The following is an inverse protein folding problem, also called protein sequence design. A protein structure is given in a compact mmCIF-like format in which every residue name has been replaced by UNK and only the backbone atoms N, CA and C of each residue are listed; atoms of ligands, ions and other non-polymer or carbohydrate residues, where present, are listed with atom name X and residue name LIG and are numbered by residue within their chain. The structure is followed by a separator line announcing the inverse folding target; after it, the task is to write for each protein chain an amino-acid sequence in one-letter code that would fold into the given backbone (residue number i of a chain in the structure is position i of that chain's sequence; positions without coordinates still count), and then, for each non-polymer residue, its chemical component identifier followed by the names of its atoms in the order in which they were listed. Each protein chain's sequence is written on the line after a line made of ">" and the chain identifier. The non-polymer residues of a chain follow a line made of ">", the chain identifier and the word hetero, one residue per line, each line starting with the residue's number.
data_IF_038931043858
#
_entry.id   IF_038931043858
#
_cell.length_a   1.000
_cell.length_b   1.000
_cell.length_c   1.000
_cell.angle_alpha   90.00
_cell.angle_beta   90.00
_cell.angle_gamma   90.00
#
_symmetry.space_group_name_H-M   'P 1'
#
loop_
_entity.id
_entity.type
_entity.pdbx_description
1 polymer ?
#
# COMPACT_ATOMS: atom_id res chain seq x y z
N UNK A 1 2.32 -5.14 -3.34
CA UNK A 1 2.49 -4.16 -4.70
C UNK A 1 3.88 -3.53 -3.97
N UNK A 2 5.04 -3.93 -4.32
CA UNK A 2 6.56 -3.38 -3.92
C UNK A 2 5.98 -2.09 -3.93
N UNK A 3 6.82 -1.43 -2.22
CA UNK A 3 7.01 0.03 -1.57
C UNK A 3 7.81 0.86 -2.68
N UNK A 4 8.78 0.27 -3.24
CA UNK A 4 9.71 0.85 -4.47
C UNK A 4 9.18 1.87 -5.22
N UNK A 5 8.22 1.72 -5.81
CA UNK A 5 7.29 2.59 -6.06
C UNK A 5 6.81 4.00 -5.95
N UNK A 6 7.02 4.44 -4.50
CA UNK A 6 6.72 5.36 -3.72
C UNK A 6 7.50 6.45 -3.66
N UNK A 7 9.14 5.55 -3.37
CA UNK A 7 10.43 6.58 -2.83
C UNK A 7 10.51 6.92 -4.55
N UNK A 8 10.69 6.25 -5.59
CA UNK A 8 11.14 7.08 -7.16
C UNK A 8 10.37 7.82 -7.26
N UNK A 9 8.97 7.88 -7.29
CA UNK A 9 7.69 8.73 -7.50
C UNK A 9 7.94 10.09 -7.19
N UNK A 10 8.66 10.29 -5.85
CA UNK A 10 8.76 11.59 -4.83
C UNK A 10 9.75 12.86 -5.55
N UNK A 11 11.05 11.74 -5.72
CA UNK A 11 11.84 12.24 -6.57
C UNK A 11 12.13 12.85 -8.02
N UNK A 12 10.94 11.94 -8.61
CA UNK A 12 10.88 12.71 -10.14
C UNK A 12 10.33 13.92 -10.62
N UNK A 13 9.13 13.76 -9.50
CA UNK A 13 7.98 15.06 -9.73
C UNK A 13 8.43 16.25 -9.98
N UNK A 14 9.75 16.51 -9.46
CA UNK A 14 10.56 18.01 -9.05
C UNK A 14 11.12 18.02 -10.26
N UNK A 15 11.25 17.23 -11.87
CA UNK A 15 12.53 17.78 -12.46
C UNK A 15 11.65 18.17 -14.20
N UNK A 16 10.16 17.72 -14.35
CA UNK A 16 10.09 17.85 -15.25
C UNK A 16 8.72 19.28 -15.40
N UNK A 17 9.23 20.11 -14.99
CA UNK A 17 8.61 21.76 -14.98
C UNK A 17 9.45 22.51 -15.64
N UNK A 18 9.16 22.51 -17.22
CA UNK A 18 9.55 23.88 -18.30
C UNK A 18 9.13 23.11 -19.41
N UNK A 19 7.49 23.91 -19.89
CA UNK A 19 7.20 24.23 -21.13
C UNK A 19 5.71 25.08 -20.90
N UNK A 20 5.97 26.39 -21.62
CA UNK A 20 5.37 27.51 -22.14
C UNK A 20 4.17 27.42 -22.73
N UNK A 21 3.37 26.85 -22.89
CA UNK A 21 2.41 27.43 -23.99
C UNK A 21 0.88 26.44 -23.93
N UNK A 22 -0.32 27.61 -23.72
CA UNK A 22 -0.93 27.75 -23.96
C UNK A 22 -1.62 25.21 -24.51
N UNK A 23 -2.37 25.09 -23.43
CA UNK A 23 -3.09 23.41 -23.53
C UNK A 23 -2.22 22.22 -23.53
N UNK A 24 -0.64 22.11 -23.45
CA UNK A 24 0.15 21.36 -23.43
C UNK A 24 -0.08 20.14 -22.34
N UNK A 25 -0.61 19.24 -22.73
CA UNK A 25 -0.23 17.82 -22.13
C UNK A 25 1.33 17.16 -22.15
N UNK A 26 1.59 16.93 -20.59
CA UNK A 26 2.61 16.51 -20.79
C UNK A 26 2.76 15.20 -20.61
N UNK A 27 3.87 13.82 -21.15
CA UNK A 27 3.61 12.85 -20.79
C UNK A 27 5.62 12.47 -20.65
N UNK A 28 5.19 11.57 -19.63
CA UNK A 28 6.18 10.73 -19.76
C UNK A 28 6.63 9.39 -19.50
N UNK A 29 8.06 8.57 -19.60
CA UNK A 29 7.83 7.58 -19.58
C UNK A 29 8.74 7.15 -18.52
N UNK A 30 8.94 6.46 -17.45
CA UNK A 30 9.99 5.97 -16.52
C UNK A 30 10.60 4.55 -16.25
N UNK A 31 11.01 4.19 -16.51
CA UNK A 31 11.38 2.26 -16.18
C UNK A 31 12.38 2.24 -14.87
N UNK A 32 11.73 1.63 -14.05
CA UNK A 32 12.09 1.39 -12.80
C UNK A 32 12.44 -0.49 -13.28
N UNK A 33 13.70 -0.56 -12.30
CA UNK A 33 14.58 -1.88 -12.05
C UNK A 33 15.12 -2.14 -10.95
N UNK A 34 14.94 -3.53 -10.60
CA UNK A 34 15.67 -3.98 -9.22
C UNK A 34 16.01 -5.42 -9.62
N UNK A 35 17.28 -5.73 -9.07
CA UNK A 35 17.49 -6.94 -8.62
C UNK A 35 17.85 -6.94 -7.11
N UNK A 36 17.48 -7.82 -7.36
CA UNK A 36 17.24 -8.56 -5.55
C UNK A 36 17.94 -10.26 -5.46
N UNK A 37 18.54 -10.19 -4.65
CA UNK A 37 19.53 -11.49 -3.65
C UNK A 37 18.51 -11.29 -2.36
N UNK A 38 18.09 -13.00 -2.61
CA UNK A 38 17.69 -13.58 -1.50
C UNK A 38 18.25 -14.54 -0.67
N UNK A 39 18.62 -14.66 0.34
CA UNK A 39 19.06 -16.09 1.26
C UNK A 39 17.92 -16.17 2.66
N UNK A 40 16.98 -17.19 2.75
CA UNK A 40 16.31 -17.61 3.34
C UNK A 40 16.56 -18.49 4.07
N UNK A 41 15.99 -18.76 5.92
CA UNK A 41 16.07 -20.02 6.21
C UNK A 41 14.41 -20.19 7.23
N UNK A 42 13.92 -21.30 7.77
CA UNK A 42 12.77 -21.33 8.33
C UNK A 42 12.46 -22.88 8.84
N UNK A 43 11.72 -23.03 9.36
CA UNK A 43 10.65 -24.38 9.84
C UNK A 43 9.38 -24.22 9.44
N UNK A 44 9.24 -22.71 8.77
CA UNK A 44 8.11 -23.14 7.89
C UNK A 44 7.28 -24.70 7.13
N UNK A 45 6.34 -24.86 6.98
CA UNK A 45 5.38 -25.84 6.05
C UNK A 45 5.98 -26.03 4.93
N UNK A 46 6.18 -24.22 3.94
CA UNK A 46 6.28 -24.97 3.09
C UNK A 46 8.23 -24.39 3.00
N UNK A 47 8.64 -25.50 2.82
CA UNK A 47 10.12 -25.43 2.04
C UNK A 47 10.91 -25.14 1.30
N UNK A 48 9.79 -24.61 0.00
CA UNK A 48 10.23 -24.16 -0.93
C UNK A 48 10.86 -22.40 -0.90
N UNK A 49 10.57 -21.92 -0.08
CA UNK A 49 10.51 -21.14 0.59
C UNK A 49 12.09 -20.93 1.38
N UNK A 50 12.90 -21.75 1.64
CA UNK A 50 13.98 -21.57 1.80
C UNK A 50 15.18 -21.70 1.15
N UNK A 51 16.29 -21.17 1.13
CA UNK A 51 17.22 -20.93 0.28
C UNK A 51 17.87 -19.85 0.01
N UNK A 52 18.30 -20.06 -1.75
CA UNK A 52 19.01 -18.55 -1.87
C UNK A 52 18.67 -17.94 -3.65
N UNK A 53 17.85 -16.38 -3.16
CA UNK A 53 16.98 -16.64 -4.54
C UNK A 53 17.84 -15.23 -5.51
N UNK A 54 17.99 -15.45 -7.07
CA UNK A 54 18.11 -13.82 -7.24
C UNK A 54 16.72 -13.73 -8.79
N UNK A 55 16.16 -12.22 -8.38
CA UNK A 55 15.04 -12.31 -8.66
C UNK A 55 15.28 -10.85 -9.29
N UNK A 56 14.94 -10.67 -10.44
CA UNK A 56 15.04 -9.09 -11.31
C UNK A 56 13.45 -8.33 -11.28
N UNK A 57 12.63 -7.25 -11.23
CA UNK A 57 11.76 -6.66 -11.32
C UNK A 57 11.65 -6.17 -12.10
N UNK A 58 10.80 -5.23 -13.41
CA UNK A 58 11.01 -4.21 -13.85
C UNK A 58 9.43 -3.59 -14.28
N UNK A 59 9.19 -2.63 -13.95
CA UNK A 59 8.01 -1.46 -14.06
C UNK A 59 8.10 -0.64 -15.18
N UNK A 60 7.31 -0.33 -15.98
CA UNK A 60 7.26 0.53 -16.76
C UNK A 60 6.08 1.82 -16.39
N UNK A 61 6.55 3.11 -16.02
CA UNK A 61 5.14 4.05 -15.94
C UNK A 61 5.47 5.21 -17.03
N UNK A 62 3.94 4.79 -17.59
CA UNK A 62 3.19 6.17 -18.64
C UNK A 62 2.79 6.79 -17.44
N UNK A 63 3.34 8.35 -17.18
CA UNK A 63 2.04 8.93 -16.83
C UNK A 63 1.95 10.20 -18.02
N UNK A 64 0.83 10.77 -17.51
CA UNK A 64 0.07 11.94 -18.58
C UNK A 64 -0.61 12.92 -17.94
N UNK A 65 -0.09 14.36 -17.74
CA UNK A 65 -1.06 15.22 -17.23
C UNK A 65 -1.06 16.93 -18.35
N UNK A 66 -2.14 17.31 -17.73
CA UNK A 66 -2.72 18.54 -18.61
C UNK A 66 -3.68 19.66 -17.52
N UNK A 67 -3.62 20.74 -18.25
CA UNK A 67 -4.50 21.81 -17.97
C UNK A 67 -5.53 22.18 -18.74
N UNK A 68 -7.19 22.01 -18.19
CA UNK A 68 -8.07 22.21 -18.98
C UNK A 68 -9.00 23.99 -18.84
N UNK A 69 -9.04 24.15 -19.96
CA UNK A 69 -9.83 26.21 -19.84
C UNK A 69 -10.24 26.47 -18.70
N UNK A 70 -11.59 25.76 -17.61
CA UNK A 70 -11.37 26.36 -16.72
C UNK A 70 -10.13 26.20 -15.34
N UNK A 71 -9.06 25.87 -15.54
CA UNK A 71 -7.90 25.72 -14.52
C UNK A 71 -8.49 24.33 -13.98
N UNK A 72 -8.64 23.74 -14.38
CA UNK A 72 -9.06 22.21 -13.60
C UNK A 72 -7.70 21.08 -14.35
N UNK A 73 -6.92 20.13 -13.62
CA UNK A 73 -5.94 19.83 -13.75
C UNK A 73 -6.60 18.11 -14.32
N UNK A 74 -5.82 17.42 -15.81
CA UNK A 74 -6.17 15.87 -15.99
C UNK A 74 -4.74 15.06 -15.35
N UNK A 75 -4.46 14.72 -14.80
CA UNK A 75 -3.89 13.16 -15.06
C UNK A 75 -4.14 12.01 -15.19
N UNK A 76 -3.14 11.30 -16.02
CA UNK A 76 -3.28 9.93 -16.18
C UNK A 76 -1.93 9.10 -15.45
N UNK A 77 -1.92 7.83 -14.87
CA UNK A 77 -1.14 7.00 -14.13
C UNK A 77 -1.05 5.64 -15.11
N UNK A 78 -0.16 4.89 -15.48
CA UNK A 78 -0.32 3.81 -15.86
C UNK A 78 0.75 2.82 -15.64
N UNK A 79 0.41 2.02 -14.76
CA UNK A 79 2.35 1.05 -14.40
C UNK A 79 1.70 -0.57 -15.16
N UNK A 80 2.77 -0.72 -15.93
CA UNK A 80 3.00 -2.10 -16.34
C UNK A 80 3.85 -2.82 -15.56
N UNK A 81 3.97 -4.04 -14.98
CA UNK A 81 5.02 -4.66 -14.82
C UNK A 81 5.04 -5.63 -15.70
N UNK A 82 6.68 -5.53 -16.15
CA UNK A 82 7.31 -6.16 -17.30
C UNK A 82 8.13 -7.97 -16.88
N UNK A 83 8.00 -8.36 -15.39
CA UNK A 83 9.39 -9.16 -14.81
C UNK A 83 8.99 -10.50 -15.06
N UNK A 84 7.98 -10.87 -15.87
CA UNK A 84 7.60 -12.37 -16.48
C UNK A 84 6.80 -12.20 -17.56
N UNK A 85 5.50 -11.24 -17.04
CA UNK A 85 4.89 -11.05 -18.76
C UNK A 85 4.01 -9.21 -18.61
N UNK A 86 4.06 -8.45 -19.48
CA UNK A 86 3.28 -7.14 -19.39
C UNK A 86 2.37 -7.59 -18.82
N UNK A 87 1.67 -7.18 -17.83
CA UNK A 87 0.67 -7.09 -17.12
C UNK A 87 0.06 -5.44 -16.65
N UNK A 88 -0.87 -5.03 -16.54
CA UNK A 88 -1.16 -4.12 -15.68
C UNK A 88 -1.20 -4.08 -14.31
N UNK A 89 -0.34 -3.11 -13.57
CA UNK A 89 -0.15 -3.32 -12.28
C UNK A 89 -0.90 -2.06 -11.75
N UNK A 90 -0.96 -0.86 -12.23
CA UNK A 90 -2.08 -0.20 -11.83
C UNK A 90 -2.54 1.11 -12.89
N UNK A 91 -3.71 1.16 -13.30
CA UNK A 91 -4.36 2.28 -13.53
C UNK A 91 -4.64 3.51 -13.01
N UNK A 92 -4.88 4.79 -13.27
CA UNK A 92 -5.16 5.95 -12.78
C UNK A 92 -5.96 6.82 -12.95
N UNK A 93 -7.01 7.74 -13.81
CA UNK A 93 -6.96 8.93 -13.77
C UNK A 93 -7.49 9.82 -13.35
N UNK A 94 -7.16 11.27 -12.67
CA UNK A 94 -7.60 12.13 -12.16
C UNK A 94 -7.88 13.22 -12.73
N UNK A 95 -9.06 14.12 -12.15
CA UNK A 95 -9.40 15.23 -12.32
C UNK A 95 -9.23 16.29 -11.23
N UNK A 96 -8.34 16.98 -11.00
CA UNK A 96 -8.09 18.12 -10.20
C UNK A 96 -8.75 19.17 -10.24
N UNK A 97 -9.46 19.31 -9.24
CA UNK A 97 -10.57 20.90 -9.53
C UNK A 97 -10.71 21.81 -7.99
N UNK A 98 -9.51 21.94 -8.07
CA UNK A 98 -8.87 23.03 -6.68
C UNK A 98 -9.21 23.08 -5.59
N UNK A 99 -10.18 24.00 -5.39
CA UNK A 99 -10.26 23.85 -4.04
C UNK A 99 -11.69 22.99 -3.82
N UNK A 100 -12.09 22.23 -5.18
CA UNK A 100 -13.40 21.47 -4.83
C UNK A 100 -12.40 20.22 -5.09
N UNK A 101 -11.31 19.95 -4.72
CA UNK A 101 -10.38 18.77 -4.34
C UNK A 101 -10.28 17.82 -5.85
N UNK A 102 -10.22 16.45 -6.08
CA UNK A 102 -9.64 15.98 -6.61
C UNK A 102 -10.86 14.29 -6.96
N UNK A 103 -11.33 14.39 -8.05
CA UNK A 103 -12.07 13.12 -8.44
C UNK A 103 -11.25 12.23 -8.90
N UNK A 104 -11.14 10.67 -8.77
CA UNK A 104 -10.15 9.71 -9.44
C UNK A 104 -10.73 8.51 -9.80
N UNK A 105 -10.89 7.84 -11.06
CA UNK A 105 -10.79 6.61 -11.44
C UNK A 105 -9.77 6.06 -11.25
N UNK A 106 -10.19 4.79 -10.60
CA UNK A 106 -8.83 3.77 -10.60
C UNK A 106 -9.19 2.10 -11.18
N UNK A 107 -7.89 1.54 -11.53
CA UNK A 107 -8.17 0.44 -12.29
C UNK A 107 -6.79 -0.88 -11.79
N UNK A 108 -6.81 -1.73 -11.00
CA UNK A 108 -6.09 -1.99 -10.42
C UNK A 108 -5.03 -1.30 -9.41
N UNK A 109 -4.61 -1.37 -8.07
CA UNK A 109 -4.02 -1.09 -7.65
C UNK A 109 -4.13 0.85 -7.27
N UNK A 110 -5.19 1.36 -7.77
CA UNK A 110 -5.16 2.54 -7.52
C UNK A 110 -6.28 3.36 -7.05
N UNK A 111 -6.56 2.68 -5.90
CA UNK A 111 -7.26 3.05 -4.44
C UNK A 111 -6.44 4.23 -3.77
N UNK A 112 -7.25 5.14 -3.64
CA UNK A 112 -6.28 6.13 -2.53
C UNK A 112 -6.71 6.08 -0.79
N UNK A 113 -7.59 4.95 -0.48
CA UNK A 113 -7.30 4.20 0.74
C UNK A 113 -6.02 3.30 1.06
N UNK A 114 -5.77 2.56 -0.04
CA UNK A 114 -4.68 1.75 0.05
C UNK A 114 -3.70 2.58 0.59
N UNK A 115 -3.50 4.25 0.29
CA UNK A 115 -2.23 4.78 1.21
C UNK A 115 -2.42 5.06 2.60
N UNK A 116 -3.05 4.09 3.17
CA UNK A 116 -3.22 4.13 4.97
C UNK A 116 -2.59 2.97 5.30
N UNK A 117 -2.48 1.65 4.31
CA UNK A 117 -2.08 0.11 4.38
C UNK A 117 -0.47 0.99 4.90
N UNK A 118 0.35 1.59 4.30
CA UNK A 118 1.58 1.92 4.03
C UNK A 118 2.32 2.84 4.78
N UNK A 119 2.03 3.37 5.77
CA UNK A 119 2.03 4.33 6.97
C UNK A 119 3.27 4.81 7.85
N UNK A 120 3.87 2.93 8.31
CA UNK A 120 4.59 2.84 8.98
C UNK A 120 6.04 3.67 8.07
N UNK A 121 7.23 3.95 8.94
CA UNK A 121 8.47 4.52 8.35
C UNK A 121 9.36 3.65 7.63
N UNK A 122 9.92 3.39 7.03
CA UNK A 122 10.70 2.08 6.71
C UNK A 122 11.50 2.58 5.85
N UNK A 123 12.69 1.92 6.24
CA UNK A 123 14.61 2.82 5.17
C UNK A 123 13.87 1.60 4.10
N UNK A 124 13.66 0.61 3.53
CA UNK A 124 13.03 -0.53 2.00
C UNK A 124 11.97 -1.19 2.07
N UNK A 125 11.47 -1.31 3.03
CA UNK A 125 10.22 -2.51 2.48
C UNK A 125 9.42 -2.48 4.01
N UNK A 126 8.20 -3.25 3.82
CA UNK A 126 6.95 -3.38 5.00
C UNK A 126 7.69 -4.70 5.63
N UNK A 127 6.84 -5.28 7.04
CA UNK A 127 7.33 -6.54 7.37
C UNK A 127 6.83 -7.53 7.05
N UNK A 128 6.11 -7.24 6.03
CA UNK A 128 4.74 -7.98 5.68
C UNK A 128 5.18 -8.35 3.71
N UNK A 129 6.16 -8.12 3.23
CA UNK A 129 6.39 -7.91 2.18
C UNK A 129 7.13 -8.45 1.36
N UNK A 130 7.66 -9.28 2.16
CA UNK A 130 9.04 -10.58 2.20
C UNK A 130 8.33 -12.06 2.09
N UNK A 131 6.73 -11.71 1.14
CA UNK A 131 5.87 -12.70 0.93
C UNK A 131 5.64 -13.84 1.93
N UNK A 132 5.77 -14.01 2.99
CA UNK A 132 5.48 -14.39 4.19
C UNK A 132 4.81 -13.92 5.15
N UNK A 133 3.43 -14.22 5.71
CA UNK A 133 2.34 -13.72 6.11
C UNK A 133 2.07 -12.29 5.76
N UNK A 134 0.92 -11.39 6.32
CA UNK A 134 0.09 -10.42 5.78
C UNK A 134 -0.96 -9.91 7.15
N UNK A 135 -0.36 -8.69 6.94
CA UNK A 135 -1.04 -7.91 8.71
C UNK A 135 -2.38 -7.06 7.95
N UNK A 136 -3.20 -7.36 8.63
CA UNK A 136 -4.77 -6.61 8.30
C UNK A 136 -4.67 -5.36 7.90
N UNK A 137 -3.63 -4.42 8.47
CA UNK A 137 -4.04 -3.23 8.36
C UNK A 137 -3.04 -3.11 6.46
N UNK A 138 -2.88 -3.72 5.89
CA UNK A 138 -1.99 -4.24 4.90
C UNK A 138 -3.04 -4.45 3.47
N UNK A 139 -4.23 -4.87 4.13
CA UNK A 139 -5.55 -5.31 3.48
C UNK A 139 -5.86 -4.31 3.33
N UNK A 140 -6.38 -2.72 3.95
CA UNK A 140 -7.11 -2.50 4.17
C UNK A 140 -7.31 -1.63 2.42
N UNK A 141 -8.13 -1.47 1.69
CA UNK A 141 -8.22 -0.88 0.60
C UNK A 141 -8.36 -1.97 -0.67
N UNK A 142 -7.56 -3.15 -0.07
CA UNK A 142 -7.66 -3.87 -1.13
C UNK A 142 -8.56 -4.27 -2.61
N UNK A 143 -9.30 -4.77 -1.84
CA UNK A 143 -11.45 -5.07 -1.68
C UNK A 143 -11.41 -4.12 -3.31
N UNK A 144 -10.96 -3.00 -2.96
CA UNK A 144 -11.34 -1.90 -3.97
C UNK A 144 -10.51 -1.28 -5.24
N UNK A 145 -9.65 -2.20 -5.16
CA UNK A 145 -8.62 -2.19 -6.44
C UNK A 145 -8.78 -2.29 -7.76
N UNK A 146 -10.16 -3.15 -7.51
CA UNK A 146 -10.22 -3.39 -9.45
C UNK A 146 -11.19 -3.04 -10.23
N UNK A 147 -11.69 -1.59 -9.37
CA UNK A 147 -12.55 -0.63 -10.23
C UNK A 147 -13.39 0.34 -9.77
N UNK A 148 -12.86 1.42 -8.73
CA UNK A 148 -13.39 1.72 -8.20
C UNK A 148 -13.40 3.40 -8.31
N UNK A 149 -14.14 4.26 -7.74
CA UNK A 149 -13.68 5.95 -8.17
C UNK A 149 -13.47 6.35 -6.36
N UNK A 150 -12.69 7.58 -6.54
CA UNK A 150 -11.80 8.05 -5.52
C UNK A 150 -12.74 9.65 -4.99
N UNK A 151 -12.70 10.23 -4.47
CA UNK A 151 -13.07 11.62 -4.07
C UNK A 151 -11.96 11.88 -3.13
N UNK A 152 -11.19 13.04 -3.44
CA UNK A 152 -10.10 13.37 -2.01
C UNK A 152 -10.60 14.92 -1.99
N UNK A 153 -11.01 15.50 -0.90
CA UNK A 153 -10.73 17.00 -0.29
C UNK A 153 -9.36 17.60 -0.82
N UNK A 154 -9.66 18.87 -0.58
CA UNK A 154 -8.02 19.65 -0.61
C UNK A 154 -7.92 19.30 1.06
N UNK A 155 -6.82 19.78 1.10
CA UNK A 155 -6.30 20.27 2.35
C UNK A 155 -7.02 21.29 2.79
N UNK A 156 -7.37 21.29 4.18
CA UNK A 156 -7.69 22.20 4.82
C UNK A 156 -7.24 22.81 6.20
N UNK A 157 -6.77 23.94 6.24
CA UNK A 157 -5.72 24.57 7.10
C UNK A 157 -6.42 25.04 7.97
N UNK A 158 -6.00 24.38 9.46
CA UNK A 158 -7.02 25.17 10.40
C UNK A 158 -6.07 25.85 11.64
N UNK A 159 -6.79 26.82 12.24
CA UNK A 159 -5.66 27.37 13.41
C UNK A 159 -4.45 26.02 13.83
N UNK A 160 -3.69 27.03 14.34
CA UNK A 160 -2.44 26.42 14.90
C UNK A 160 -1.41 25.13 14.22
N UNK A 161 -1.83 25.56 12.99
CA UNK A 161 -0.78 24.40 12.01
C UNK A 161 -1.38 23.16 12.03
N UNK A 162 -2.27 22.92 11.83
CA UNK A 162 -3.63 21.88 11.68
C UNK A 162 -3.83 21.89 10.36
N UNK A 163 -3.71 20.32 9.71
CA UNK A 163 -3.99 20.38 8.20
C UNK A 163 -4.99 19.12 8.19
N UNK A 164 -6.28 19.12 7.68
CA UNK A 164 -7.27 18.23 7.56
C UNK A 164 -7.49 17.91 6.06
N UNK A 165 -7.23 16.34 5.88
CA UNK A 165 -8.08 16.05 4.63
C UNK A 165 -8.58 14.53 4.76
N UNK A 166 -9.68 14.37 3.78
CA UNK A 166 -10.07 13.44 3.76
C UNK A 166 -10.08 12.25 2.42
N UNK A 167 -10.22 11.10 2.19
CA UNK A 167 -10.71 10.57 0.75
C UNK A 167 -11.99 9.53 1.17
N UNK A 168 -12.94 9.13 0.36
CA UNK A 168 -13.94 8.63 0.21
C UNK A 168 -13.61 7.49 -1.77
N UNK A 169 -13.56 6.48 -0.95
CA UNK A 169 -13.18 5.19 -2.50
C UNK A 169 -14.98 4.75 -2.29
N UNK A 170 -15.68 4.01 -3.71
CA UNK A 170 -16.17 3.71 -3.60
C UNK A 170 -16.12 2.38 -5.26
N UNK A 171 -15.93 1.11 -5.00
CA UNK A 171 -16.14 0.12 -5.71
C UNK A 171 -17.55 -0.38 -6.21
N UNK A 172 -18.48 -0.69 -7.14
CA UNK A 172 -19.53 -1.08 -7.31
C UNK A 172 -19.43 -2.39 -7.89
N UNK A 173 -18.06 -3.00 -7.45
CA UNK A 173 -18.09 -4.59 -7.43
C UNK A 173 -16.73 -5.03 -6.77
N UNK A 174 -16.61 -4.67 -6.09
CA UNK A 174 -15.25 -5.11 -5.56
C UNK A 174 -14.76 -6.40 -5.33
N UNK A 175 -13.96 -6.65 -5.46
CA UNK A 175 -13.17 -7.93 -5.11
C UNK A 175 -14.04 -8.62 -6.53
N UNK A 176 -14.36 -8.21 -7.40
CA UNK A 176 -14.29 -8.58 -8.73
C UNK A 176 -13.13 -7.96 -9.72
N UNK A 177 -12.88 -8.89 -10.57
CA UNK A 177 -11.83 -8.26 -11.76
C UNK A 177 -12.62 -7.89 -12.61
N UNK A 178 -12.69 -6.59 -12.79
CA UNK A 178 -13.27 -5.72 -13.64
C UNK A 178 -12.72 -6.57 -15.25
N UNK A 179 -14.29 -6.96 -15.94
CA UNK A 179 -14.07 -6.82 -17.42
C UNK A 179 -13.39 -5.36 -18.06
N UNK A 180 -13.24 -4.94 -19.15
CA UNK A 180 -12.39 -3.95 -19.88
C UNK A 180 -13.44 -3.54 -20.09
N UNK A 181 -13.51 -1.96 -20.14
CA UNK A 181 -14.08 -0.58 -20.08
C UNK A 181 -15.88 -1.11 -20.52
N UNK A 182 -16.66 -0.49 -19.38
CA UNK A 182 -18.13 -1.18 -19.72
C UNK A 182 -18.44 -2.42 -19.89
N UNK A 183 -18.34 -3.53 -19.09
CA UNK A 183 -18.77 -4.90 -18.41
C UNK A 183 -19.97 -4.08 -17.24
N UNK A 184 -20.92 -4.32 -17.80
CA UNK A 184 -22.43 -3.82 -16.39
C UNK A 184 -22.21 -5.57 -16.43
N UNK A 185 -22.51 -5.93 -14.71
CA UNK A 185 -23.09 -6.93 -14.44
C UNK A 185 -21.80 -8.20 -14.16
N UNK A 186 -21.66 -8.12 -13.05
CA UNK A 186 -21.18 -9.48 -12.11
C UNK A 186 -21.43 -9.11 -10.82
N UNK A 187 -21.35 -10.74 -10.06
CA UNK A 187 -22.40 -11.07 -8.81
C UNK A 187 -21.62 -10.22 -7.85
N UNK A 188 -20.35 -9.25 -8.16
CA UNK A 188 -19.94 -8.37 -6.74
C UNK A 188 -21.11 -7.94 -6.01
N UNK A 189 -20.68 -7.40 -4.80
CA UNK A 189 -21.10 -6.51 -3.79
C UNK A 189 -20.53 -5.41 -4.23
N UNK A 190 -21.08 -4.07 -3.52
CA UNK A 190 -20.69 -2.58 -3.42
C UNK A 190 -19.41 -2.76 -2.53
N UNK A 191 -18.52 -1.89 -2.54
CA UNK A 191 -17.18 -1.65 -1.39
C UNK A 191 -17.62 -0.17 -1.27
N UNK A 192 -17.09 0.39 -0.46
CA UNK A 192 -16.68 1.23 -0.20
C UNK A 192 -15.78 1.48 0.73
N UNK A 193 -14.80 2.69 1.24
CA UNK A 193 -13.68 3.15 2.21
C UNK A 193 -13.90 4.85 2.50
N UNK A 194 -13.16 5.32 3.49
CA UNK A 194 -13.12 6.28 4.08
C UNK A 194 -11.96 6.54 4.61
N UNK A 195 -11.23 7.28 4.33
CA UNK A 195 -10.04 7.86 5.41
C UNK A 195 -10.07 9.34 5.64
N UNK A 196 -9.48 9.73 6.82
CA UNK A 196 -9.31 11.31 7.12
C UNK A 196 -7.60 11.27 7.82
N UNK A 197 -7.29 12.12 7.59
CA UNK A 197 -5.89 12.48 8.00
C UNK A 197 -5.88 13.35 8.69
N UNK A 198 -5.43 13.82 9.79
CA UNK A 198 -4.68 15.08 10.29
C UNK A 198 -3.38 15.58 10.83
N UNK A 199 -2.38 16.03 10.35
CA UNK A 199 -1.23 16.78 10.50
C UNK A 199 -1.16 17.93 11.12
N UNK A 200 -0.57 17.92 12.06
CA UNK A 200 -0.01 19.37 12.38
C UNK A 200 1.59 19.40 11.69
N UNK A 201 2.29 21.26 11.55
CA UNK A 201 3.38 21.57 11.50
C UNK A 201 4.78 21.13 12.40
N UNK A 202 4.54 20.38 13.50
CA UNK A 202 5.23 19.54 14.51
C UNK A 202 5.55 18.17 13.81
N UNK A 203 5.52 18.06 12.81
CA UNK A 203 5.66 16.66 12.51
C UNK A 203 4.52 15.49 12.87
N UNK A 204 3.69 15.46 13.80
CA UNK A 204 2.95 14.85 13.82
C UNK A 204 1.55 14.34 13.12
N UNK A 205 1.03 13.15 13.06
CA UNK A 205 0.12 12.88 12.17
C UNK A 205 -0.91 12.20 12.41
N UNK A 206 -1.86 12.50 12.49
CA UNK A 206 -2.87 10.98 13.49
C UNK A 206 -3.73 10.60 12.22
N UNK A 207 -4.07 9.22 12.01
CA UNK A 207 -5.16 9.08 10.18
C UNK A 207 -5.69 8.39 11.25
N UNK A 208 -6.55 7.56 10.06
CA UNK A 208 -7.50 6.54 10.19
C UNK A 208 -8.62 6.26 8.91
N UNK A 209 -9.21 5.23 9.12
CA UNK A 209 -9.98 4.48 8.30
C UNK A 209 -10.82 3.37 8.50
N UNK A 210 -12.34 3.38 7.30
CA UNK A 210 -13.13 2.46 7.72
C UNK A 210 -13.24 1.88 6.04
N UNK A 211 -12.88 0.53 5.85
CA UNK A 211 -13.54 -0.03 4.88
C UNK A 211 -14.44 -1.37 4.87
N UNK A 212 -15.77 -1.34 4.26
CA UNK A 212 -16.25 -2.28 3.83
C UNK A 212 -17.49 -3.07 2.67
N UNK A 213 -17.15 -3.66 2.27
CA UNK A 213 -17.49 -4.70 1.45
C UNK A 213 -18.73 -5.41 1.72
N UNK A 214 -20.13 -5.11 0.61
CA UNK A 214 -21.07 -6.42 1.05
C UNK A 214 -20.85 -7.74 0.85
N UNK A 215 -21.84 -8.34 1.13
CA UNK A 215 -21.98 -10.17 0.95
C UNK A 215 -22.46 -10.54 -0.23
N UNK A 216 -22.14 -11.13 -1.60
CA UNK A 216 -23.05 -11.82 -2.22
C UNK A 216 -22.53 -13.00 -2.30
N UNK A 217 -23.49 -13.95 -3.48
CA UNK A 217 -22.80 -15.51 -3.88
C UNK A 217 -21.70 -15.31 -4.47
N UNK A 218 -20.71 -14.69 -4.91
CA UNK A 218 -19.18 -14.51 -5.41
C UNK A 218 -18.36 -13.72 -4.49
N UNK A 219 -18.87 -12.92 -3.64
CA UNK A 219 -18.02 -11.88 -3.30
C UNK A 219 -18.48 -12.21 -1.42
N UNK A 220 -17.55 -12.20 -1.16
CA UNK A 220 -17.15 -12.23 0.65
C UNK A 220 -17.46 -10.78 0.96
N UNK A 221 -18.27 -10.82 2.37
CA UNK A 221 -18.51 -9.49 2.85
C UNK A 221 -17.09 -9.40 4.00
N UNK A 222 -16.73 -8.21 4.06
CA UNK A 222 -15.85 -8.12 5.08
C UNK A 222 -15.78 -6.60 5.57
N UNK A 223 -14.92 -5.80 6.62
CA UNK A 223 -15.02 -4.80 7.21
C UNK A 223 -13.58 -4.72 7.99
N UNK A 224 -12.88 -3.64 7.54
CA UNK A 224 -11.34 -3.34 8.27
C UNK A 224 -11.49 -1.83 8.51
N UNK A 225 -11.36 -1.53 10.00
CA UNK A 225 -10.50 -0.45 10.24
C UNK A 225 -9.91 -0.39 10.80
N UNK A 226 -8.90 0.71 10.29
CA UNK A 226 -7.62 1.27 10.92
C UNK A 226 -7.18 2.85 11.71
N UNK A 227 -6.23 2.41 11.83
CA UNK A 227 -5.69 3.92 12.72
C UNK A 227 -4.37 4.09 13.26
N UNK A 228 -3.92 5.15 12.82
CA UNK A 228 -2.54 5.44 13.24
C UNK A 228 -1.86 7.08 13.70
N UNK A 229 -0.95 6.48 14.15
CA UNK A 229 -0.15 7.75 14.95
C UNK A 229 1.59 7.87 14.56
N UNK A 230 1.73 8.79 13.67
CA UNK A 230 3.38 9.25 13.33
C UNK A 230 3.76 10.18 13.23
N UNK A 231 5.07 10.36 13.99
CA UNK A 231 6.28 11.44 14.36
C UNK A 231 7.16 11.70 13.53
N UNK A 232 7.43 12.70 12.71
CA UNK A 232 8.06 12.62 11.75
C UNK A 232 9.29 14.23 11.85
N UNK A 233 9.99 14.78 12.13
CA UNK A 233 10.62 15.31 12.62
C UNK A 233 12.79 15.10 12.16
N UNK A 234 13.16 15.88 11.45
CA UNK A 234 14.51 16.20 11.61
C UNK A 234 15.37 14.82 11.31
N UNK A 235 14.81 13.85 10.63
CA UNK A 235 15.23 12.62 9.67
C UNK A 235 14.52 11.50 10.92
N UNK A 236 14.29 12.00 11.84
CA UNK A 236 14.06 10.81 12.47
C UNK A 236 12.20 10.83 12.67
N UNK A 237 11.87 9.49 12.31
CA UNK A 237 10.40 8.77 11.87
C UNK A 237 9.87 7.95 12.90
N UNK A 238 8.93 7.98 13.77
CA UNK A 238 8.52 7.02 14.48
C UNK A 238 6.95 7.07 14.45
N UNK A 239 6.09 5.70 14.19
CA UNK A 239 5.28 5.50 13.63
C UNK A 239 4.53 4.18 14.20
N UNK A 240 3.00 4.60 14.46
CA UNK A 240 2.31 3.16 15.12
C UNK A 240 1.52 2.89 14.55
N UNK A 241 0.63 1.71 14.29
CA UNK A 241 -0.76 1.28 13.28
C UNK A 241 -1.38 0.56 13.80
N UNK A 242 -2.44 0.09 14.24
CA UNK A 242 -3.31 -0.50 14.41
C UNK A 242 -4.30 -0.87 13.68
N UNK A 243 -4.89 -2.01 13.52
CA UNK A 243 -6.06 -2.30 12.26
C UNK A 243 -6.92 -3.72 13.18
N UNK A 244 -8.10 -3.58 12.69
CA UNK A 244 -8.93 -4.75 13.02
C UNK A 244 -9.81 -5.26 11.51
N UNK A 245 -9.80 -6.21 11.20
CA UNK A 245 -10.63 -7.30 10.70
C UNK A 245 -11.78 -8.29 10.76
N UNK A 246 -13.21 -7.51 10.65
CA UNK A 246 -13.83 -8.77 10.40
C UNK A 246 -14.71 -9.16 9.24
N UNK A 247 -13.69 -10.31 9.36
CA UNK A 247 -14.56 -10.67 8.03
C UNK A 247 -15.82 -11.33 8.22
N UNK A 248 -16.73 -11.04 7.65
CA UNK A 248 -17.97 -11.53 7.74
C UNK A 248 -18.29 -12.99 6.80
N UNK A 249 -19.09 -13.33 6.76
CA UNK A 249 -19.62 -14.24 6.02
C UNK A 249 -19.24 -14.73 4.76
N UNK A 250 -18.19 -15.55 4.62
CA UNK A 250 -17.95 -16.40 3.40
C UNK A 250 -17.92 -16.18 2.22
N UNK A 251 -19.89 -16.55 2.57
CA UNK A 251 -20.64 -16.59 0.81
C UNK A 251 -21.86 -16.65 1.76
N UNK A 252 -23.06 -16.32 0.46
CA UNK A 252 -24.07 -15.71 1.27
C UNK A 252 -24.93 -17.48 1.04
N UNK A 253 -25.58 -17.10 1.93
CA UNK A 253 -25.98 -18.27 2.45
C UNK A 253 -25.38 -19.54 3.28
N UNK A 254 -23.77 -19.20 3.30
CA UNK A 254 -23.56 -20.10 4.54
C UNK A 254 -23.48 -19.74 5.96
N UNK A 255 -23.34 -20.52 7.01
CA UNK A 255 -23.22 -20.16 8.30
C UNK A 255 -21.84 -20.05 8.81
N UNK A 256 -20.62 -20.44 7.78
CA UNK A 256 -19.38 -20.05 8.20
C UNK A 256 -18.48 -18.78 7.99
N UNK A 257 -18.41 -18.15 9.11
CA UNK A 257 -17.59 -16.70 9.49
C UNK A 257 -16.37 -17.01 9.18
N UNK A 258 -15.60 -16.09 8.82
CA UNK A 258 -14.24 -15.92 7.90
C UNK A 258 -13.78 -15.55 9.79
N UNK A 259 -12.60 -15.31 10.12
CA UNK A 259 -11.71 -15.17 10.94
C UNK A 259 -11.78 -13.69 11.03
N UNK A 260 -12.13 -13.27 12.51
CA UNK A 260 -11.32 -11.71 13.00
C UNK A 260 -10.30 -11.75 13.04
N UNK A 261 -9.36 -10.82 12.35
CA UNK A 261 -8.34 -10.47 12.50
C UNK A 261 -7.95 -9.12 13.27
N UNK A 262 -6.70 -9.26 14.32
CA UNK A 262 -6.29 -8.11 14.35
C UNK A 262 -4.87 -7.88 14.51
N UNK A 263 -4.46 -6.67 14.23
CA UNK A 263 -3.06 -5.90 13.88
C UNK A 263 -2.69 -4.86 14.50
N UNK A 264 -1.46 -5.16 15.09
CA UNK A 264 -0.71 -4.11 15.38
C UNK A 264 1.03 -3.45 14.61
N UNK A 265 1.29 -2.48 14.30
CA UNK A 265 2.90 -2.43 13.93
C UNK A 265 3.56 -1.08 14.54
N UNK A 266 4.55 -1.18 14.81
CA UNK A 266 5.82 -0.23 15.54
C UNK A 266 6.95 -0.27 14.70
N UNK A 267 7.22 1.49 13.55
CA UNK A 267 8.71 1.13 13.35
C UNK A 267 9.07 3.19 13.44
N UNK A 268 10.30 2.80 13.70
CA UNK A 268 11.27 3.62 13.95
C UNK A 268 12.14 3.68 12.71
N UNK A 269 12.12 4.81 12.12
CA UNK A 269 13.45 5.11 11.18
C UNK A 269 14.11 6.47 11.20
N UNK A 270 14.66 6.41 10.80
CA UNK A 270 16.29 7.41 10.73
C UNK A 270 16.73 7.61 9.13
N UNK A 271 16.72 8.55 8.87
CA UNK A 271 17.65 9.67 7.28
C UNK A 271 18.81 10.33 7.43
N UNK A 272 20.27 10.10 7.32
CA UNK A 272 20.68 11.30 7.31
C UNK A 272 21.63 11.00 6.14
N UNK A 273 21.37 12.24 5.44
CA UNK A 273 21.93 12.46 3.96
C UNK A 273 21.49 11.41 3.13
N UNK A 274 22.11 10.84 2.24
CA UNK A 274 21.82 9.65 1.53
C UNK A 274 22.01 8.48 1.73
N UNK A 275 21.72 8.32 3.24
CA UNK A 275 21.38 6.82 3.83
C UNK A 275 20.32 6.72 4.57
N UNK A 276 19.15 5.92 4.97
CA UNK A 276 18.50 5.95 5.88
C UNK A 276 18.31 4.10 6.44
N UNK A 277 17.92 3.97 7.84
CA UNK A 277 17.89 2.80 8.59
C UNK A 277 16.67 2.75 9.25
N UNK A 278 15.87 1.65 9.10
CA UNK A 278 14.91 1.00 10.11
C UNK A 278 14.59 0.07 10.85
N UNK A 279 14.05 -0.20 11.84
CA UNK A 279 13.36 -0.89 12.52
C UNK A 279 11.37 -1.00 12.49
N UNK A 280 11.10 -2.07 12.71
CA UNK A 280 9.94 -2.50 11.83
C UNK A 280 9.53 -3.45 13.07
N UNK A 281 7.99 -3.81 13.44
CA UNK A 281 7.77 -4.80 14.18
C UNK A 281 6.13 -4.77 13.53
N UNK A 282 5.69 -5.95 13.14
CA UNK A 282 4.18 -5.98 13.13
C UNK A 282 3.81 -7.39 13.59
N UNK A 283 2.70 -7.16 14.36
CA UNK A 283 1.84 -8.32 15.12
C UNK A 283 0.72 -8.85 14.41
N UNK A 284 0.16 -10.04 14.17
CA UNK A 284 -1.10 -10.70 13.73
C UNK A 284 -1.62 -11.71 14.55
N UNK A 285 -2.93 -11.33 15.19
CA UNK A 285 -3.51 -12.32 15.79
C UNK A 285 -4.73 -12.58 15.34
N UNK A 286 -5.06 -13.68 14.64
CA UNK A 286 -6.79 -14.30 14.06
C UNK A 286 -7.31 -15.18 15.23
N UNK A 287 -8.61 -14.34 15.62
CA UNK A 287 -9.50 -14.67 16.76
C UNK A 287 -9.65 -16.07 16.24
N UNK A 288 -9.90 -16.96 17.88
CA UNK A 288 -10.79 -17.35 17.32
C UNK A 288 -12.30 -17.55 16.99
N UNK A 289 -12.98 -18.17 15.96
CA UNK A 289 -14.35 -18.37 15.32
C UNK A 289 -14.79 -19.52 15.55
N UNK A 290 -15.81 -19.65 16.60
CA UNK A 290 -16.50 -20.94 16.69
C UNK A 290 -15.88 -22.28 16.82
N UNK A 291 -15.89 -23.11 16.19
CA UNK A 291 -14.97 -24.11 16.49
C UNK A 291 -13.52 -24.39 16.24
N UNK A 292 -13.38 -23.05 15.77
CA UNK A 292 -11.09 -22.94 15.03
C UNK A 292 -10.98 -22.87 16.66
N UNK A 293 -9.98 -23.32 17.26
CA UNK A 293 -9.04 -22.65 18.20
C UNK A 293 -8.48 -21.65 18.21
N UNK A 294 -8.37 -20.62 18.96
CA UNK A 294 -7.33 -19.12 18.58
C UNK A 294 -5.81 -19.51 18.20
N UNK A 295 -5.40 -18.69 17.50
CA UNK A 295 -4.06 -18.85 16.58
C UNK A 295 -3.08 -18.31 17.97
N UNK A 296 -1.78 -18.58 17.65
CA UNK A 296 -0.47 -17.61 18.56
C UNK A 296 -0.31 -16.74 17.76
N UNK A 297 -0.41 -15.72 18.10
CA UNK A 297 0.45 -14.09 17.71
C UNK A 297 1.80 -14.06 16.83
N UNK A 298 1.36 -14.05 15.25
CA UNK A 298 2.50 -14.23 14.42
C UNK A 298 3.46 -12.43 14.64
N UNK A 299 4.65 -12.62 14.84
CA UNK A 299 5.29 -11.49 14.70
C UNK A 299 6.31 -11.80 13.51
N UNK A 300 6.23 -10.05 13.03
CA UNK A 300 7.00 -9.95 11.90
C UNK A 300 8.12 -8.51 12.22
N UNK A 301 9.27 -8.84 12.06
CA UNK A 301 10.18 -7.72 12.26
C UNK A 301 11.33 -7.69 11.20
N UNK A 302 11.87 -6.03 11.15
CA UNK A 302 12.31 -5.91 10.15
C UNK A 302 13.79 -5.15 10.63
N UNK A 303 15.33 -5.19 10.62
CA UNK A 303 15.81 -4.13 10.13
C UNK A 303 16.59 -4.14 8.75
N UNK A 304 16.74 -2.93 8.77
CA UNK A 304 16.85 -2.72 7.10
C UNK A 304 17.73 -0.77 7.06
N UNK A 305 18.59 -1.01 6.31
CA UNK A 305 19.05 0.30 5.61
C UNK A 305 19.25 0.46 4.00
N UNK A 306 19.30 1.61 3.83
CA UNK A 306 19.25 1.92 2.29
C UNK A 306 20.13 3.15 1.88
N UNK A 307 20.84 3.05 0.15
CA UNK A 307 21.97 4.39 0.27
C UNK A 307 21.40 4.70 -1.29
N UNK A 308 20.99 5.79 -1.46
CA UNK A 308 20.79 6.50 -2.52
C UNK A 308 21.74 7.21 -3.21
N UNK A 309 22.35 6.66 -4.53
CA UNK A 309 23.51 7.03 -5.21
C UNK A 309 22.72 7.98 -6.32
N UNK A 310 21.55 8.64 -6.07
CA UNK A 310 21.26 9.45 -7.31
C UNK A 310 20.09 8.89 -8.13
N UNK A 311 20.67 8.02 -9.31
CA UNK A 311 19.37 7.08 -10.05
C UNK A 311 19.51 5.70 -9.59
N UNK A 312 20.20 5.04 -8.92
CA UNK A 312 20.38 4.11 -8.16
C UNK A 312 20.29 3.72 -6.50
N UNK A 313 19.63 2.98 -6.21
CA UNK A 313 19.57 2.83 -4.65
C UNK A 313 19.99 1.28 -4.47
N UNK A 314 20.65 1.63 -3.25
CA UNK A 314 21.04 -0.09 -2.75
C UNK A 314 20.89 -0.12 -1.30
N UNK A 315 20.01 -1.15 -1.20
CA UNK A 315 18.72 -1.51 0.39
C UNK A 315 19.42 -3.35 0.82
N UNK A 316 19.39 -3.59 2.14
CA UNK A 316 19.31 -4.36 2.66
C UNK A 316 18.15 -4.40 3.56
N UNK A 317 17.93 -5.43 3.85
CA UNK A 317 16.92 -6.15 4.88
C UNK A 317 17.37 -7.32 5.67
N UNK A 318 16.96 -7.40 7.07
CA UNK A 318 16.96 -8.76 7.93
C UNK A 318 15.48 -8.77 8.27
N UNK A 319 14.95 -9.67 7.95
CA UNK A 319 14.03 -10.18 8.20
C UNK A 319 13.69 -11.20 9.74
N UNK A 320 12.97 -11.29 9.98
CA UNK A 320 12.37 -12.42 10.92
C UNK A 320 10.88 -12.57 11.23
N UNK A 321 10.41 -13.59 11.18
CA UNK A 321 8.94 -14.36 11.50
C UNK A 321 8.97 -15.31 12.55
N UNK A 322 8.37 -15.05 13.75
CA UNK A 322 7.87 -16.22 14.42
C UNK A 322 5.88 -16.09 14.53
N UNK A 323 5.92 -17.61 14.74
CA UNK A 323 4.86 -18.37 15.01
C UNK A 323 3.88 -18.14 13.49
N UNK A 324 4.72 -18.22 12.19
CA UNK A 324 3.95 -17.78 11.01
C UNK A 324 2.72 -18.99 10.94
N UNK A 325 1.43 -18.37 10.48
CA UNK A 325 0.52 -19.60 10.44
C UNK A 325 -0.58 -18.99 11.70
N UNK A 326 0.16 -18.54 12.67
CA UNK A 326 -0.16 -18.67 14.00
C UNK A 326 0.18 -20.30 14.75
N UNK A 327 1.27 -20.39 14.41
CA UNK A 327 1.34 -22.01 14.46
C UNK A 327 3.31 -21.83 15.79
N UNK A 328 2.85 -22.14 16.88
CA UNK A 328 3.65 -21.87 17.84
C UNK A 328 4.93 -22.67 17.38
N UNK A 329 6.43 -21.26 17.64
CA UNK A 329 7.79 -21.99 17.15
C UNK A 329 8.01 -22.40 15.37
N UNK A 330 6.69 -21.90 14.50
CA UNK A 330 7.09 -21.89 13.44
C UNK A 330 7.84 -20.33 13.04
N UNK A 331 8.71 -20.72 12.37
CA UNK A 331 10.08 -19.51 12.04
C UNK A 331 10.39 -19.36 10.73
N UNK A 332 10.36 -18.41 10.44
CA UNK A 332 11.34 -17.91 8.96
C UNK A 332 12.70 -16.33 9.30
N UNK A 333 13.26 -16.58 8.81
CA UNK A 333 14.20 -15.97 8.56
C UNK A 333 14.57 -15.80 7.05
N UNK A 334 14.91 -13.90 6.90
CA UNK A 334 15.42 -13.86 5.34
C UNK A 334 16.42 -12.60 5.71
N UNK A 335 17.04 -12.68 4.64
CA UNK A 335 18.45 -11.78 4.35
C UNK A 335 18.26 -11.11 2.95
N UNK A 336 17.99 -10.14 2.18
CA UNK A 336 17.57 -9.69 1.21
C UNK A 336 18.84 -8.38 1.15
N UNK A 337 20.01 -8.51 -0.37
CA UNK A 337 20.22 -7.43 -0.74
C UNK A 337 19.28 -6.73 -1.72
N UNK A 338 19.06 -5.66 -1.91
CA UNK A 338 18.46 -4.90 -3.23
C UNK A 338 19.03 -4.26 -3.90
N UNK A 339 19.50 -3.63 -5.14
CA UNK A 339 20.25 -2.59 -6.32
C UNK A 339 18.98 -2.42 -6.98
N UNK A 340 18.27 -1.33 -6.88
CA UNK A 340 17.09 -0.51 -8.28
C UNK A 340 17.72 0.67 -8.52
N UNK A 341 17.07 0.71 -9.84
CA UNK A 341 17.46 1.98 -10.69
C UNK A 341 16.15 2.36 -11.18
N UNK A 342 16.12 3.75 -11.37
CA UNK A 342 15.07 4.90 -12.10
C UNK A 342 15.44 5.52 -12.85
N UNK A 343 15.17 5.77 -14.20
CA UNK A 343 15.57 6.63 -15.11
C UNK A 343 13.97 6.90 -16.07
#
# INVERSE_FOLDING_TARGET
>A
MNNLKKIGLSALAGSMALATSAQAFDAAVMVESQGIFSSAEGNQADEAKNGKGIAVDTDIHFTGSGELDMGWTVSVSHVLDTTEAVTNSSTQMAVGMGSLGTFQFNHDGGASSNAIDDVLPKAYEETWDHGIGTASFHAFGSALNKGSVTYKTPSFELPMGITVSATADYDPQANVAQPAPAAVGGDGASGEAFTVKIAHESGLTLGGGNMTVGNTDATKGETIATGYLLYSNGGLSIGYQEAYENAAITEKGTTTRGKDTESDGFAIAYSAGDMSFSYSESNETAQANGATAAKEEETFSAIQAAYNLGGMTIAASLYDADNLDGVAAKKYEETELSVSFAF
#
